data_IF_218009423163
#
_entry.id   IF_218009423163
#
_cell.length_a   1.000
_cell.length_b   1.000
_cell.length_c   1.000
_cell.angle_alpha   90.00
_cell.angle_beta   90.00
_cell.angle_gamma   90.00
#
_symmetry.space_group_name_H-M   'P 1'
#
loop_
_entity.id
_entity.type
_entity.pdbx_description
1 polymer ?
#
# COMPACT_ATOMS: atom_id res chain seq x y z
N UNK A 1 122.54 -59.29 -17.93
CA UNK A 1 122.44 -57.98 -17.61
C UNK A 1 121.55 -56.90 -18.09
N UNK A 2 121.89 -56.87 -19.84
CA UNK A 2 121.43 -56.22 -20.30
C UNK A 2 120.04 -56.43 -20.80
N UNK A 3 119.58 -57.50 -21.06
CA UNK A 3 117.68 -57.71 -21.19
C UNK A 3 117.18 -57.84 -20.08
N UNK A 4 117.47 -57.72 -18.59
CA UNK A 4 116.80 -56.99 -17.53
C UNK A 4 116.40 -55.71 -17.23
N UNK A 5 117.06 -54.90 -17.84
CA UNK A 5 117.02 -53.64 -18.04
C UNK A 5 116.19 -53.09 -18.61
N UNK A 6 116.45 -53.94 -20.02
CA UNK A 6 115.67 -53.44 -21.11
C UNK A 6 113.86 -53.59 -20.95
N UNK A 7 114.13 -55.25 -20.16
CA UNK A 7 112.41 -55.60 -20.12
C UNK A 7 111.83 -54.45 -19.15
N UNK A 8 112.66 -54.09 -17.73
CA UNK A 8 112.30 -52.99 -16.44
C UNK A 8 111.99 -52.03 -17.80
N UNK A 9 112.21 -51.40 -18.29
CA UNK A 9 111.75 -49.94 -19.09
C UNK A 9 110.65 -50.26 -19.73
N UNK A 10 110.67 -51.75 -20.31
CA UNK A 10 109.15 -51.78 -21.15
C UNK A 10 108.11 -52.04 -20.53
N UNK A 11 108.22 -52.24 -19.42
CA UNK A 11 107.54 -52.84 -18.35
C UNK A 11 107.07 -51.18 -17.46
N UNK A 12 108.09 -50.72 -17.06
CA UNK A 12 107.39 -49.20 -17.10
C UNK A 12 106.75 -48.20 -17.70
N UNK A 13 107.45 -48.60 -18.81
CA UNK A 13 106.12 -47.54 -20.29
C UNK A 13 104.59 -48.19 -20.07
N UNK A 14 104.73 -49.66 -19.49
CA UNK A 14 103.43 -50.88 -20.08
C UNK A 14 102.76 -49.83 -19.28
N UNK A 15 103.06 -50.20 -17.62
CA UNK A 15 102.60 -49.34 -16.67
C UNK A 15 102.14 -48.01 -16.72
N UNK A 16 103.09 -46.78 -17.07
CA UNK A 16 102.35 -45.95 -17.65
C UNK A 16 101.26 -45.33 -18.48
N UNK A 17 101.39 -46.70 -19.42
CA UNK A 17 100.40 -46.36 -20.59
C UNK A 17 98.88 -46.73 -19.72
N UNK A 18 99.23 -48.30 -19.02
CA UNK A 18 97.80 -48.53 -18.41
C UNK A 18 97.18 -47.48 -17.34
N UNK A 19 98.34 -46.56 -16.43
CA UNK A 19 97.44 -45.59 -15.74
C UNK A 19 97.01 -44.50 -16.47
N UNK A 20 97.72 -44.15 -17.74
CA UNK A 20 96.67 -43.06 -18.40
C UNK A 20 95.40 -43.96 -19.25
N UNK A 21 95.47 -44.86 -18.95
CA UNK A 21 94.03 -45.36 -19.77
C UNK A 21 93.08 -45.77 -18.73
N UNK A 22 93.27 -46.00 -16.72
CA UNK A 22 92.66 -45.65 -16.01
C UNK A 22 92.32 -44.57 -16.08
N UNK A 23 93.40 -43.53 -15.89
CA UNK A 23 92.55 -42.27 -15.33
C UNK A 23 91.81 -41.67 -16.63
N UNK A 24 91.81 -41.91 -17.79
CA UNK A 24 91.33 -41.50 -19.22
C UNK A 24 89.62 -42.08 -18.97
N UNK A 25 89.94 -43.59 -18.19
CA UNK A 25 88.17 -44.33 -18.14
C UNK A 25 87.45 -43.52 -16.74
N UNK A 26 88.30 -43.87 -16.08
CA UNK A 26 88.29 -42.48 -14.68
C UNK A 26 87.58 -40.93 -15.06
N UNK A 27 87.85 -40.40 -16.07
CA UNK A 27 87.68 -38.82 -16.38
C UNK A 27 86.19 -39.16 -17.05
N UNK A 28 85.80 -40.16 -17.87
CA UNK A 28 84.95 -40.45 -18.68
C UNK A 28 83.98 -40.83 -17.84
N UNK A 29 84.09 -41.94 -17.10
CA UNK A 29 83.17 -41.67 -16.07
C UNK A 29 82.46 -40.85 -14.84
N UNK A 30 83.84 -39.56 -14.47
CA UNK A 30 83.09 -38.46 -13.88
C UNK A 30 82.56 -37.23 -14.76
N UNK A 31 82.43 -37.24 -16.03
CA UNK A 31 81.64 -36.69 -16.68
C UNK A 31 80.27 -37.13 -17.20
N UNK A 32 80.09 -38.07 -17.07
CA UNK A 32 79.31 -38.81 -17.43
C UNK A 32 78.31 -38.67 -16.18
N UNK A 33 78.76 -39.64 -14.56
CA UNK A 33 78.12 -38.96 -13.44
C UNK A 33 77.78 -37.60 -13.42
N UNK A 34 78.72 -36.83 -13.88
CA UNK A 34 77.84 -35.15 -13.70
C UNK A 34 77.24 -34.79 -14.28
N UNK A 35 76.95 -35.61 -15.74
CA UNK A 35 75.88 -35.02 -16.44
C UNK A 35 74.76 -35.67 -16.26
N UNK A 36 74.59 -36.90 -15.26
CA UNK A 36 73.58 -37.84 -14.70
C UNK A 36 72.54 -36.78 -13.54
N UNK A 37 74.01 -36.32 -12.60
CA UNK A 37 72.91 -35.28 -11.76
C UNK A 37 72.98 -33.88 -12.57
N UNK A 38 73.32 -33.55 -13.27
CA UNK A 38 73.16 -32.62 -13.99
C UNK A 38 71.45 -32.54 -14.29
N UNK A 39 71.40 -33.23 -15.35
CA UNK A 39 69.77 -34.02 -15.69
C UNK A 39 68.92 -34.40 -13.97
N UNK A 40 69.32 -34.80 -13.13
CA UNK A 40 68.50 -35.05 -12.36
C UNK A 40 68.24 -33.69 -11.70
N UNK A 41 69.55 -32.54 -11.19
CA UNK A 41 68.90 -31.29 -10.68
C UNK A 41 68.21 -30.29 -11.97
N UNK A 42 68.22 -30.47 -12.63
CA UNK A 42 67.15 -30.45 -13.81
C UNK A 42 65.32 -30.90 -13.55
N UNK A 43 65.73 -31.57 -13.46
CA UNK A 43 64.47 -32.47 -13.24
C UNK A 43 63.81 -32.37 -11.91
N UNK A 44 64.93 -31.97 -10.99
CA UNK A 44 64.48 -31.28 -9.27
C UNK A 44 63.88 -30.15 -9.70
N UNK A 45 64.19 -29.42 -10.36
CA UNK A 45 63.62 -27.78 -10.74
C UNK A 45 62.57 -28.14 -11.42
N UNK A 46 62.30 -28.82 -12.37
CA UNK A 46 60.76 -28.75 -13.56
C UNK A 46 59.76 -29.46 -12.68
N UNK A 47 59.91 -30.14 -11.12
CA UNK A 47 59.08 -30.83 -10.36
C UNK A 47 58.61 -29.98 -9.63
N UNK A 48 59.58 -29.02 -9.06
CA UNK A 48 59.23 -28.31 -8.16
C UNK A 48 58.08 -27.34 -8.70
N UNK A 49 58.68 -26.55 -9.87
CA UNK A 49 58.02 -25.71 -10.75
C UNK A 49 56.17 -26.52 -10.77
N UNK A 50 56.43 -27.62 -11.20
CA UNK A 50 55.41 -28.37 -11.04
C UNK A 50 54.06 -28.34 -10.36
N UNK A 51 54.85 -28.54 -9.27
CA UNK A 51 54.15 -28.78 -7.64
C UNK A 51 53.36 -27.05 -7.06
N UNK A 52 54.07 -26.47 -7.23
CA UNK A 52 54.03 -25.02 -7.11
C UNK A 52 53.25 -24.24 -8.22
N UNK A 53 52.92 -25.22 -9.57
CA UNK A 53 51.98 -24.28 -10.30
C UNK A 53 50.38 -25.08 -9.59
N UNK A 54 50.64 -26.56 -9.81
CA UNK A 54 49.02 -27.51 -8.81
C UNK A 54 49.12 -26.71 -7.56
N UNK A 55 49.77 -26.43 -6.48
CA UNK A 55 49.47 -25.75 -5.73
C UNK A 55 48.36 -24.76 -5.76
N UNK A 56 49.69 -23.59 -6.67
CA UNK A 56 48.69 -22.30 -7.11
C UNK A 56 47.09 -22.62 -7.78
N UNK A 57 47.39 -23.49 -9.05
CA UNK A 57 45.64 -24.26 -9.11
C UNK A 57 44.72 -24.68 -8.17
N UNK A 58 45.45 -25.32 -7.03
CA UNK A 58 44.00 -26.08 -6.18
C UNK A 58 43.75 -24.65 -5.34
N UNK A 59 44.95 -24.32 -4.74
CA UNK A 59 44.66 -23.02 -4.42
C UNK A 59 43.18 -21.74 -5.05
N UNK A 60 43.25 -21.63 -6.27
CA UNK A 60 42.51 -21.00 -7.03
C UNK A 60 41.39 -21.19 -7.31
N UNK A 61 41.01 -22.71 -7.40
CA UNK A 61 40.10 -23.16 -7.32
C UNK A 61 39.02 -23.53 -6.05
N UNK A 62 39.86 -23.57 -4.69
CA UNK A 62 39.74 -23.68 -3.29
C UNK A 62 38.68 -21.91 -3.46
N UNK A 63 39.86 -21.10 -4.03
CA UNK A 63 39.24 -19.47 -3.54
C UNK A 63 38.06 -19.29 -4.02
N UNK A 64 37.87 -19.49 -5.72
CA UNK A 64 36.68 -19.95 -6.08
C UNK A 64 35.50 -20.05 -5.60
N UNK A 65 35.35 -21.73 -4.87
CA UNK A 65 34.56 -22.18 -4.64
C UNK A 65 34.08 -21.68 -3.31
N UNK A 66 35.15 -20.86 -2.30
CA UNK A 66 34.57 -20.44 -1.09
C UNK A 66 34.05 -19.00 -1.26
N UNK A 67 33.99 -18.44 -2.46
CA UNK A 67 33.32 -17.14 -2.92
C UNK A 67 32.32 -17.44 -3.87
N UNK A 68 32.12 -18.40 -4.44
CA UNK A 68 30.86 -19.13 -4.77
C UNK A 68 29.92 -19.69 -3.79
N UNK A 69 30.49 -20.42 -2.83
CA UNK A 69 29.62 -20.61 -1.65
C UNK A 69 29.33 -19.85 -0.59
N UNK A 70 30.12 -18.47 -0.63
CA UNK A 70 29.78 -17.27 0.68
C UNK A 70 28.87 -16.35 -0.44
N UNK A 71 28.87 -16.21 -1.90
CA UNK A 71 27.59 -15.54 -2.33
C UNK A 71 25.93 -16.47 -2.31
N UNK A 72 26.08 -17.17 -2.44
CA UNK A 72 24.98 -18.16 -2.41
C UNK A 72 24.40 -18.26 -0.94
N UNK A 73 25.05 -18.36 0.11
CA UNK A 73 25.22 -18.30 1.52
C UNK A 73 24.28 -16.90 1.86
N UNK A 74 25.17 -15.52 1.60
CA UNK A 74 24.72 -14.70 1.27
C UNK A 74 23.16 -14.42 0.85
N UNK A 75 23.29 -14.73 -0.41
CA UNK A 75 21.66 -14.33 -1.08
C UNK A 75 20.45 -15.56 0.28
N UNK A 76 20.62 -16.51 0.37
CA UNK A 76 19.83 -16.76 1.31
C UNK A 76 19.73 -16.33 2.35
N UNK A 77 20.35 -16.18 2.66
CA UNK A 77 20.34 -15.44 4.65
C UNK A 77 19.94 -13.84 4.21
N UNK A 78 20.07 -13.47 3.20
CA UNK A 78 19.39 -12.10 2.35
C UNK A 78 17.76 -12.39 2.32
N UNK A 79 18.04 -13.12 1.85
CA UNK A 79 16.31 -13.90 1.31
C UNK A 79 15.07 -14.40 2.34
N UNK A 80 15.79 -14.98 3.72
CA UNK A 80 15.07 -15.21 4.66
C UNK A 80 14.77 -13.86 5.40
N UNK A 81 15.96 -13.33 5.93
CA UNK A 81 15.70 -11.83 6.42
C UNK A 81 14.52 -11.38 6.01
N UNK A 82 14.75 -10.52 4.53
CA UNK A 82 13.42 -10.48 3.84
C UNK A 82 12.11 -10.87 3.97
N UNK A 83 12.17 -12.12 4.07
CA UNK A 83 10.84 -13.11 4.25
C UNK A 83 10.57 -12.58 5.82
N UNK A 84 11.32 -12.81 6.85
CA UNK A 84 10.99 -12.38 8.22
C UNK A 84 10.22 -11.27 8.58
N UNK A 85 10.80 -9.96 7.86
CA UNK A 85 10.61 -8.53 7.92
C UNK A 85 9.01 -8.38 7.02
N UNK A 86 9.09 -8.45 5.44
CA UNK A 86 7.79 -8.79 5.03
C UNK A 86 6.52 -9.38 5.96
N UNK A 87 6.98 -10.90 6.93
CA UNK A 87 5.64 -11.25 7.18
C UNK A 87 5.52 -10.53 8.48
N UNK A 88 6.31 -9.75 9.54
CA UNK A 88 6.05 -9.32 10.66
C UNK A 88 5.44 -7.61 10.09
N UNK A 89 5.78 -7.41 9.23
CA UNK A 89 5.57 -5.88 8.38
C UNK A 89 3.92 -6.39 8.23
N UNK A 90 3.53 -7.66 7.15
CA UNK A 90 1.95 -7.81 6.84
C UNK A 90 0.99 -7.79 8.09
N UNK A 91 2.19 -8.70 8.85
CA UNK A 91 0.95 -9.16 10.38
C UNK A 91 0.47 -7.29 10.66
N UNK A 92 2.09 -6.91 11.05
CA UNK A 92 1.51 -5.20 11.54
C UNK A 92 0.17 -4.07 10.60
N UNK A 93 0.66 -4.28 9.17
CA UNK A 93 -0.20 -3.65 8.20
C UNK A 93 -1.58 -3.66 8.45
N UNK A 94 -1.98 -5.63 8.62
CA UNK A 94 -3.17 -6.00 8.88
C UNK A 94 -4.21 -5.45 10.27
N UNK A 95 -3.17 -5.76 10.87
CA UNK A 95 -3.70 -4.96 12.15
C UNK A 95 -4.18 -3.87 12.64
N UNK A 96 -3.47 -2.79 12.24
CA UNK A 96 -3.49 -1.20 11.73
C UNK A 96 -4.72 -1.16 10.53
N UNK A 97 -5.04 -1.91 9.79
CA UNK A 97 -6.17 -1.94 8.78
C UNK A 97 -7.38 -2.80 8.96
N UNK A 98 -7.41 -3.66 10.11
CA UNK A 98 -8.45 -3.84 10.99
C UNK A 98 -9.22 -2.22 11.89
N UNK A 99 -7.96 -1.83 12.55
CA UNK A 99 -8.14 -0.88 13.49
C UNK A 99 -9.19 0.52 12.45
N UNK A 100 -8.55 0.42 11.78
CA UNK A 100 -8.96 1.69 11.17
C UNK A 100 -10.18 1.79 10.22
N UNK A 101 -10.38 0.28 10.23
CA UNK A 101 -11.70 -0.47 9.34
C UNK A 101 -13.22 0.05 10.78
N UNK A 102 -12.52 -0.36 11.55
CA UNK A 102 -13.42 -0.56 12.95
C UNK A 102 -13.70 0.70 13.36
N UNK A 103 -12.86 1.31 13.24
CA UNK A 103 -13.25 3.37 13.52
C UNK A 103 -13.70 4.01 12.92
N UNK A 104 -13.85 3.61 11.37
CA UNK A 104 -14.57 4.06 10.50
C UNK A 104 -15.90 3.91 10.02
N UNK A 105 -15.78 3.00 10.40
CA UNK A 105 -17.69 2.21 10.32
C UNK A 105 -18.26 2.51 11.53
N UNK A 106 -17.23 2.56 12.79
CA UNK A 106 -18.32 3.21 13.54
C UNK A 106 -18.73 5.13 13.52
N UNK A 107 -18.13 5.09 12.82
CA UNK A 107 -18.14 7.12 12.55
C UNK A 107 -19.50 6.70 11.24
N UNK A 108 -19.42 6.20 10.44
CA UNK A 108 -20.20 5.96 9.37
C UNK A 108 -21.97 6.24 9.99
N UNK A 109 -21.89 4.50 11.04
CA UNK A 109 -22.98 4.42 11.58
C UNK A 109 -23.59 5.51 12.20
N UNK A 110 -22.49 6.19 13.20
CA UNK A 110 -22.87 7.41 14.39
C UNK A 110 -23.64 8.22 12.96
N UNK A 111 -22.88 8.70 12.15
CA UNK A 111 -23.45 9.88 11.14
C UNK A 111 -24.86 9.35 10.62
N UNK A 112 -24.78 8.06 10.14
CA UNK A 112 -25.87 7.50 9.45
C UNK A 112 -26.95 7.60 10.50
N UNK A 113 -26.67 7.29 11.44
CA UNK A 113 -27.79 7.40 12.44
C UNK A 113 -28.47 8.81 12.99
N UNK A 114 -27.38 9.75 13.26
CA UNK A 114 -27.35 11.18 13.67
C UNK A 114 -27.94 11.68 12.38
N UNK A 115 -27.96 11.38 10.65
CA UNK A 115 -29.07 12.40 9.80
C UNK A 115 -30.53 11.31 9.59
N UNK A 116 -30.42 10.11 9.99
CA UNK A 116 -31.71 9.70 10.04
C UNK A 116 -32.70 10.16 11.32
N UNK A 117 -31.67 10.05 12.41
CA UNK A 117 -32.45 10.79 13.62
C UNK A 117 -33.25 12.14 13.16
N UNK A 118 -32.06 13.36 12.56
CA UNK A 118 -32.48 14.95 12.34
C UNK A 118 -33.67 14.58 11.40
N UNK A 119 -33.86 13.76 10.63
CA UNK A 119 -34.81 13.19 9.60
C UNK A 119 -35.86 12.75 9.85
N UNK A 120 -36.17 12.31 11.20
CA UNK A 120 -37.19 11.59 11.66
C UNK A 120 -37.99 12.71 12.76
N UNK A 121 -36.74 13.59 13.24
CA UNK A 121 -37.30 14.19 14.36
C UNK A 121 -37.87 15.56 13.24
N UNK A 122 -37.70 15.97 12.59
CA UNK A 122 -38.30 17.24 11.67
C UNK A 122 -39.74 16.49 11.01
N UNK A 123 -40.06 15.28 10.74
CA UNK A 123 -41.23 14.87 10.34
C UNK A 123 -42.46 14.81 11.53
N UNK A 124 -41.44 14.30 12.48
CA UNK A 124 -42.46 14.25 13.85
C UNK A 124 -42.82 15.94 13.84
N UNK A 125 -41.86 17.21 14.27
CA UNK A 125 -41.80 18.07 14.31
C UNK A 125 -43.29 18.80 13.60
N UNK A 126 -43.26 18.68 12.46
CA UNK A 126 -44.29 18.96 11.37
C UNK A 126 -45.45 18.22 11.80
N UNK A 127 -45.81 17.21 12.17
CA UNK A 127 -46.96 16.85 12.51
C UNK A 127 -47.58 17.22 14.00
N UNK A 128 -46.65 17.49 15.41
CA UNK A 128 -47.00 18.03 16.54
C UNK A 128 -47.05 19.83 16.06
N UNK A 129 -46.82 20.07 15.38
CA UNK A 129 -46.36 21.75 14.85
C UNK A 129 -48.20 22.34 15.52
N UNK A 130 -49.36 21.96 14.98
CA UNK A 130 -50.51 21.94 15.41
C UNK A 130 -50.77 22.23 17.17
N UNK A 131 -50.22 21.65 17.99
CA UNK A 131 -50.13 21.65 19.15
C UNK A 131 -49.24 22.35 19.31
N UNK A 132 -48.39 22.69 19.47
CA UNK A 132 -47.58 23.81 19.36
C UNK A 132 -48.53 25.39 19.17
N UNK A 133 -48.80 25.35 18.17
CA UNK A 133 -50.00 26.59 17.86
C UNK A 133 -50.59 27.26 18.82
N UNK A 134 -51.65 25.97 19.74
CA UNK A 134 -52.19 26.36 20.97
C UNK A 134 -51.55 27.08 21.71
N UNK A 135 -50.57 26.35 22.04
CA UNK A 135 -49.70 27.25 23.65
C UNK A 135 -48.71 28.25 23.35
N UNK A 136 -48.28 28.66 22.22
CA UNK A 136 -47.35 30.05 22.04
C UNK A 136 -48.27 31.18 21.22
N UNK A 137 -48.98 30.68 20.75
CA UNK A 137 -50.22 31.63 20.20
C UNK A 137 -51.43 31.93 20.15
N UNK A 138 -52.22 30.51 21.23
CA UNK A 138 -53.15 30.83 21.33
C UNK A 138 -54.27 30.60 19.80
N UNK A 139 -53.55 29.89 19.44
CA UNK A 139 -54.65 29.62 18.08
C UNK A 139 -55.27 27.87 17.95
N UNK A 140 -56.56 27.59 18.45
CA UNK A 140 -56.98 26.50 18.94
C UNK A 140 -56.54 25.62 17.64
N UNK A 141 -56.38 23.96 17.92
CA UNK A 141 -55.61 23.07 17.22
C UNK A 141 -57.00 22.95 15.83
N UNK A 142 -58.26 22.70 16.46
CA UNK A 142 -59.45 22.39 15.50
C UNK A 142 -59.30 23.72 14.74
N UNK A 143 -58.76 24.60 14.75
CA UNK A 143 -58.89 25.80 13.98
C UNK A 143 -57.93 25.76 12.73
N UNK A 144 -57.09 24.95 12.91
CA UNK A 144 -55.82 24.70 12.07
C UNK A 144 -56.28 24.14 10.80
N UNK A 145 -56.20 23.95 9.54
CA UNK A 145 -55.67 23.62 8.27
C UNK A 145 -54.19 22.92 7.53
N UNK A 146 -54.21 21.88 7.24
CA UNK A 146 -52.60 21.80 7.24
C UNK A 146 -52.77 22.15 5.08
N UNK A 147 -52.01 22.66 4.59
CA UNK A 147 -51.57 23.22 3.41
C UNK A 147 -50.80 22.45 2.59
N UNK A 148 -49.71 22.25 3.21
CA UNK A 148 -48.10 21.60 2.39
C UNK A 148 -47.17 23.08 1.57
N UNK A 149 -46.34 22.36 1.17
CA UNK A 149 -45.41 23.44 0.89
C UNK A 149 -46.28 24.57 -0.64
N UNK A 150 -46.15 25.64 -0.71
CA UNK A 150 -45.25 25.83 0.25
C UNK A 150 -45.09 26.73 1.71
N UNK A 151 -46.54 26.97 1.96
CA UNK A 151 -47.59 27.33 3.70
C UNK A 151 -47.73 26.04 4.16
N UNK A 152 -47.11 25.48 5.10
CA UNK A 152 -47.95 24.25 5.46
C UNK A 152 -49.00 24.14 6.44
N UNK A 153 -49.90 25.26 6.56
CA UNK A 153 -50.82 25.61 7.56
C UNK A 153 -51.63 26.86 7.33
N UNK A 154 -52.83 26.70 7.20
CA UNK A 154 -53.88 27.93 7.62
C UNK A 154 -54.34 27.40 8.76
N UNK A 155 -54.79 28.92 9.50
CA UNK A 155 -55.16 28.96 10.83
C UNK A 155 -56.51 29.85 10.68
N UNK A 156 -57.77 29.72 11.13
CA UNK A 156 -59.02 30.58 11.35
C UNK A 156 -59.08 31.02 12.77
N UNK A 157 -58.43 31.69 13.24
CA UNK A 157 -58.39 32.31 14.85
C UNK A 157 -59.52 32.96 15.44
N UNK A 158 -60.40 32.35 16.20
CA UNK A 158 -61.80 32.54 16.74
C UNK A 158 -62.84 31.61 16.00
N UNK A 159 -62.45 31.03 15.02
CA UNK A 159 -63.44 30.22 13.84
C UNK A 159 -64.59 29.36 14.94
N UNK A 160 -64.16 28.81 15.95
CA UNK A 160 -64.88 27.55 16.84
C UNK A 160 -65.57 28.73 17.55
N UNK A 161 -64.92 29.51 18.27
CA UNK A 161 -66.10 30.73 18.93
C UNK A 161 -67.12 31.36 18.19
N UNK A 162 -67.27 31.27 17.08
CA UNK A 162 -68.10 31.84 16.03
C UNK A 162 -67.86 33.01 15.56
N UNK A 163 -66.39 33.44 15.63
CA UNK A 163 -66.10 34.77 15.03
C UNK A 163 -64.56 34.93 14.74
N UNK A 164 -63.90 34.66 13.64
CA UNK A 164 -62.89 34.94 12.94
C UNK A 164 -62.33 36.46 13.19
N UNK A 165 -61.17 36.14 14.04
CA UNK A 165 -60.19 37.19 14.39
C UNK A 165 -59.28 37.74 13.60
N UNK A 166 -58.62 36.57 13.30
CA UNK A 166 -57.45 36.43 12.16
C UNK A 166 -57.48 35.18 11.28
N UNK A 167 -57.01 35.19 10.15
CA UNK A 167 -56.18 34.46 8.92
C UNK A 167 -55.05 34.09 9.13
N UNK A 168 -54.30 33.13 10.06
CA UNK A 168 -53.15 32.88 9.84
C UNK A 168 -52.36 31.97 8.79
N UNK A 169 -51.28 32.31 8.14
CA UNK A 169 -50.63 31.45 7.33
C UNK A 169 -49.29 31.39 7.87
N UNK A 170 -49.02 29.68 7.73
CA UNK A 170 -48.11 29.04 9.20
C UNK A 170 -47.03 28.46 8.00
N UNK A 171 -45.96 28.75 8.00
CA UNK A 171 -44.98 28.08 7.74
C UNK A 171 -44.30 26.81 9.10
N UNK A 172 -43.88 25.77 8.84
CA UNK A 172 -43.38 25.37 9.73
C UNK A 172 -41.80 24.89 9.18
N UNK A 173 -40.97 25.15 10.15
CA UNK A 173 -39.46 25.06 10.04
C UNK A 173 -38.85 23.80 10.99
N UNK A 174 -38.68 22.61 10.63
CA UNK A 174 -38.36 21.51 11.82
C UNK A 174 -37.10 21.09 11.60
N UNK A 175 -36.14 21.83 10.69
CA UNK A 175 -34.88 21.51 10.21
C UNK A 175 -33.73 22.58 10.72
N UNK A 176 -32.10 22.52 10.51
CA UNK A 176 -31.54 23.30 10.86
C UNK A 176 -31.62 24.60 10.65
N UNK A 177 -32.44 24.78 9.36
CA UNK A 177 -32.36 26.18 8.57
C UNK A 177 -33.29 25.97 9.12
N UNK A 178 -33.65 27.74 9.70
CA UNK A 178 -34.63 29.19 10.17
C UNK A 178 -35.25 29.74 8.89
N UNK A 179 -34.28 29.56 7.99
CA UNK A 179 -34.66 30.50 6.83
C UNK A 179 -35.82 30.60 5.53
N UNK A 180 -36.48 31.42 5.64
CA UNK A 180 -37.47 31.09 4.52
C UNK A 180 -36.60 30.84 2.96
N UNK A 181 -37.44 29.78 2.14
CA UNK A 181 -37.14 29.74 0.84
C UNK A 181 -37.53 31.13 0.39
N UNK A 182 -36.82 31.86 -1.44
CA UNK A 182 -37.39 33.24 -2.22
C UNK A 182 -38.80 32.50 -2.44
N UNK A 183 -39.55 31.39 -2.34
CA UNK A 183 -40.91 31.44 -3.08
C UNK A 183 -41.76 31.54 -1.15
N UNK A 184 -41.66 30.90 -0.38
CA UNK A 184 -42.31 31.16 1.06
C UNK A 184 -42.05 32.77 0.78
N UNK A 185 -40.73 33.59 0.92
CA UNK A 185 -40.74 34.51 1.09
C UNK A 185 -41.97 35.53 0.45
N UNK A 186 -41.59 35.08 -0.89
CA UNK A 186 -42.86 35.80 -1.75
C UNK A 186 -44.01 36.18 -0.92
N UNK A 187 -44.30 34.64 -0.55
CA UNK A 187 -45.86 34.31 -0.20
C UNK A 187 -46.09 35.24 0.90
N UNK A 188 -44.78 35.07 2.33
CA UNK A 188 -44.95 36.33 3.07
C UNK A 188 -45.54 37.62 3.00
N UNK A 189 -44.70 37.92 1.99
CA UNK A 189 -44.82 39.66 1.71
C UNK A 189 -45.77 39.84 1.08
N UNK A 190 -46.93 38.71 -0.20
CA UNK A 190 -48.00 38.80 -0.44
C UNK A 190 -48.99 39.14 0.92
N UNK A 191 -49.03 38.48 1.87
CA UNK A 191 -49.72 37.93 3.24
C UNK A 191 -49.39 39.75 3.94
N UNK A 192 -48.22 40.23 4.37
CA UNK A 192 -48.09 41.31 4.37
C UNK A 192 -48.47 42.54 4.21
N UNK A 193 -48.38 42.55 2.45
CA UNK A 193 -48.58 43.65 1.91
C UNK A 193 -50.38 43.42 1.55
N UNK A 194 -50.91 42.57 2.66
CA UNK A 194 -52.54 41.99 2.56
C UNK A 194 -53.17 41.92 0.66
N UNK A 195 -52.36 41.36 -0.16
CA UNK A 195 -52.37 41.39 -1.38
C UNK A 195 -53.19 39.65 -0.91
N UNK A 196 -54.13 39.45 -0.60
CA UNK A 196 -55.25 38.73 -0.24
C UNK A 196 -56.25 38.44 -0.44
N UNK A 197 -57.18 37.73 -1.44
CA UNK A 197 -58.77 37.96 -1.85
C UNK A 197 -59.82 36.65 -1.77
N UNK A 198 -60.77 36.74 -1.43
CA UNK A 198 -62.01 35.48 -1.28
C UNK A 198 -62.26 35.00 -2.68
N UNK A 199 -63.11 34.20 -2.78
CA UNK A 199 -63.28 33.84 -4.35
C UNK A 199 -64.54 32.75 -3.62
N UNK A 200 -65.44 32.57 -3.97
CA UNK A 200 -66.92 31.73 -3.69
C UNK A 200 -66.65 31.08 -5.04
N UNK A 201 -66.61 29.98 -5.38
CA UNK A 201 -67.00 28.79 -6.65
C UNK A 201 -67.36 28.47 -6.57
N UNK A 202 -69.17 28.91 -7.30
CA UNK A 202 -70.17 27.81 -7.01
C UNK A 202 -70.09 26.58 -8.27
N UNK A 203 -69.73 25.55 -8.27
CA UNK A 203 -68.93 24.36 -9.81
C UNK A 203 -70.34 24.25 -10.43
N UNK A 204 -71.88 24.34 -9.97
CA UNK A 204 -72.95 23.87 -11.04
C UNK A 204 -73.04 24.96 -11.56
N UNK A 205 -73.05 25.69 -11.11
CA UNK A 205 -73.77 27.44 -12.15
C UNK A 205 -72.78 27.88 -12.42
N UNK A 206 -70.91 27.17 -12.92
CA UNK A 206 -70.31 27.28 -13.54
C UNK A 206 -70.46 26.48 -14.70
N UNK A 207 -70.52 25.46 -14.41
CA UNK A 207 -70.68 24.30 -15.10
C UNK A 207 -71.80 24.66 -16.31
N UNK A 208 -73.16 25.25 -15.85
CA UNK A 208 -74.49 25.19 -16.49
C UNK A 208 -73.56 26.99 -17.29
N UNK A 209 -72.78 27.74 -16.98
CA UNK A 209 -72.29 28.72 -17.53
C UNK A 209 -71.31 28.22 -19.26
N UNK A 210 -70.63 27.44 -18.91
CA UNK A 210 -70.00 26.75 -20.07
C UNK A 210 -70.61 25.94 -20.80
N UNK A 211 -71.56 25.45 -20.44
CA UNK A 211 -72.57 24.49 -21.73
C UNK A 211 -73.39 25.33 -22.19
N UNK A 212 -74.09 26.92 -21.99
CA UNK A 212 -74.80 27.59 -22.55
C UNK A 212 -73.74 28.67 -23.31
N UNK A 213 -72.17 28.48 -23.23
CA UNK A 213 -71.04 28.97 -24.28
C UNK A 213 -71.03 28.36 -25.35
N UNK A 214 -71.25 26.58 -25.47
CA UNK A 214 -71.12 26.20 -26.22
C UNK A 214 -71.98 25.47 -27.39
N UNK A 215 -73.13 26.10 -27.22
CA UNK A 215 -74.40 25.94 -27.55
C UNK A 215 -74.67 27.32 -28.57
#
# INVERSE_FOLDING_TARGET
>A
MLKNEMMEVKMMDMLSILLLLLVIVLLVLLLKSKAETKKLQEALVDMDKKLTELQAKNSAIATEQAQKMFNEWRTKELEEQKKLIFQSLESQYKARFQEWRQKEEEKIRKDAISRSTATILGRIGEQLAPLLFFTNYGINSKEVRFLGQPVDFIAFKGLEEGKVEEIVFIEVKSGRTKNLTPRERAIKRAVEEKRVSWITFHIPSEVQKMEKRVM
#
